data_IF_572837787297
#
_entry.id   IF_572837787297
#
_cell.length_a   1.000
_cell.length_b   1.000
_cell.length_c   1.000
_cell.angle_alpha   90.00
_cell.angle_beta   90.00
_cell.angle_gamma   90.00
#
_symmetry.space_group_name_H-M   'P 1'
#
loop_
_entity.id
_entity.type
_entity.pdbx_description
1 polymer ?
#
# COMPACT_ATOMS: atom_id res chain seq x y z
N UNK A 1 -2.22 14.58 26.98
CA UNK A 1 -1.18 15.08 25.59
C UNK A 1 -1.51 16.22 24.80
N UNK A 2 -0.80 16.88 24.39
CA UNK A 2 -1.34 18.43 23.81
C UNK A 2 -0.32 18.11 22.30
N UNK A 3 -1.02 18.56 21.51
CA UNK A 3 -0.65 18.48 19.87
C UNK A 3 0.42 19.95 20.31
N UNK A 4 1.76 19.57 19.76
CA UNK A 4 2.55 20.74 19.61
C UNK A 4 3.00 21.37 17.87
N UNK A 5 2.30 20.64 17.18
CA UNK A 5 2.40 21.09 15.44
C UNK A 5 0.95 20.18 14.69
N UNK A 6 0.69 20.63 13.60
CA UNK A 6 -0.27 20.12 12.70
C UNK A 6 0.28 20.39 11.35
N UNK A 7 -0.07 20.38 10.41
CA UNK A 7 0.06 19.74 9.10
C UNK A 7 -0.43 18.98 7.92
N UNK A 8 -1.69 19.42 7.99
CA UNK A 8 -2.88 19.21 6.87
C UNK A 8 -2.42 18.99 5.16
N UNK A 9 -1.87 19.92 5.13
CA UNK A 9 -1.49 20.65 3.54
C UNK A 9 -1.57 19.49 2.29
N UNK A 10 -0.92 18.57 2.46
CA UNK A 10 -1.24 17.25 1.94
C UNK A 10 -2.28 17.06 1.72
N UNK A 11 -3.59 16.68 2.29
CA UNK A 11 -4.83 16.34 2.63
C UNK A 11 -6.04 17.39 1.70
N UNK A 12 -5.47 18.62 2.13
CA UNK A 12 -6.69 19.58 1.00
C UNK A 12 -6.08 19.51 -0.19
N UNK A 13 -4.47 19.59 -0.27
CA UNK A 13 -3.80 19.74 -1.97
C UNK A 13 -4.46 18.14 -2.84
N UNK A 14 -4.69 17.18 -1.99
CA UNK A 14 -4.86 16.01 -2.77
C UNK A 14 -6.05 15.19 -2.79
N UNK A 15 -6.80 15.70 -2.04
CA UNK A 15 -8.49 15.08 -2.36
C UNK A 15 -9.17 15.74 -2.87
N UNK A 16 -9.56 14.32 -3.98
CA UNK A 16 -10.26 15.07 -5.12
C UNK A 16 -11.25 13.66 -5.25
N UNK A 17 -12.46 13.73 -5.93
CA UNK A 17 -13.16 12.70 -6.00
C UNK A 17 -12.37 11.59 -7.20
N UNK A 18 -12.32 10.62 -6.72
CA UNK A 18 -11.41 9.44 -7.62
C UNK A 18 -12.42 8.71 -8.31
N UNK A 19 -12.34 8.22 -9.34
CA UNK A 19 -12.46 6.73 -10.41
C UNK A 19 -11.91 6.09 -10.08
N UNK A 20 -11.21 4.92 -9.23
CA UNK A 20 -10.58 3.79 -8.96
C UNK A 20 -10.42 2.79 -10.09
N UNK A 21 -9.11 2.38 -10.22
CA UNK A 21 -9.49 1.17 -11.11
C UNK A 21 -9.77 -0.03 -10.81
N UNK A 22 -10.36 -0.82 -11.80
CA UNK A 22 -10.69 -2.24 -10.99
C UNK A 22 -9.86 -3.10 -10.09
N UNK A 23 -10.10 -3.79 -9.16
CA UNK A 23 -9.46 -4.45 -8.36
C UNK A 23 -9.50 -5.85 -9.05
N UNK A 24 -8.82 -6.10 -9.86
CA UNK A 24 -8.31 -7.59 -10.60
C UNK A 24 -7.80 -8.46 -10.14
N UNK A 25 -6.64 -8.32 -8.93
CA UNK A 25 -5.88 -9.20 -8.09
C UNK A 25 -6.61 -9.36 -6.40
N UNK A 26 -7.57 -10.45 -6.57
CA UNK A 26 -8.30 -10.26 -5.11
C UNK A 26 -7.72 -10.94 -4.12
N UNK A 27 -7.80 -10.45 -3.03
CA UNK A 27 -6.76 -10.80 -1.60
C UNK A 27 -6.59 -12.37 -1.74
N UNK A 28 -7.18 -12.98 -2.29
CA UNK A 28 -7.09 -14.68 -2.12
C UNK A 28 -6.19 -14.50 -3.19
N UNK A 29 -5.97 -14.73 -4.52
CA UNK A 29 -5.24 -14.13 -5.74
C UNK A 29 -3.72 -14.06 -4.57
N UNK A 30 -3.45 -12.87 -4.36
CA UNK A 30 -2.01 -11.97 -3.91
C UNK A 30 -1.53 -13.11 -2.68
N UNK A 31 -2.19 -13.65 -1.82
CA UNK A 31 -1.35 -14.46 -1.00
C UNK A 31 -0.55 -15.89 -1.46
N UNK A 32 -1.28 -16.24 -2.99
CA UNK A 32 -0.60 -17.42 -3.93
C UNK A 32 0.71 -17.31 -4.55
N UNK A 33 1.15 -15.67 -4.52
CA UNK A 33 2.50 -15.28 -5.31
C UNK A 33 3.19 -14.52 -4.58
N UNK A 34 2.57 -13.91 -3.35
CA UNK A 34 3.55 -13.16 -2.22
C UNK A 34 4.69 -14.46 -1.99
N UNK A 35 5.75 -13.95 -1.37
CA UNK A 35 7.03 -14.44 -0.86
C UNK A 35 6.34 -15.39 0.37
N UNK A 36 6.80 -16.90 0.80
CA UNK A 36 6.59 -17.63 1.68
C UNK A 36 7.10 -16.62 2.84
N UNK A 37 8.05 -16.20 2.33
CA UNK A 37 8.83 -15.29 3.36
C UNK A 37 8.25 -14.90 4.45
N UNK A 38 7.48 -14.29 4.02
CA UNK A 38 6.61 -12.84 4.48
C UNK A 38 5.74 -13.55 5.67
N UNK A 39 5.85 -13.35 6.77
CA UNK A 39 5.05 -13.92 7.79
C UNK A 39 4.16 -12.36 8.35
N UNK A 40 2.78 -12.39 7.54
CA UNK A 40 1.74 -11.39 6.81
C UNK A 40 0.90 -11.40 8.61
N UNK A 41 0.99 -9.88 8.72
CA UNK A 41 -0.07 -9.69 9.92
C UNK A 41 -1.23 -9.02 9.31
N UNK A 42 -1.25 -8.37 8.06
CA UNK A 42 -2.25 -7.17 7.82
C UNK A 42 -2.43 -7.12 6.09
N UNK A 43 -3.32 -7.09 5.36
CA UNK A 43 -3.90 -6.72 4.30
C UNK A 43 -4.55 -5.81 3.75
N UNK A 44 -4.57 -4.34 3.38
CA UNK A 44 -5.05 -3.53 3.13
C UNK A 44 -5.12 -3.00 1.75
N UNK A 45 -6.43 -2.41 1.25
CA UNK A 45 -6.55 -1.53 0.12
C UNK A 45 -5.93 -0.33 -0.04
N UNK A 46 -4.43 -0.05 -0.38
CA UNK A 46 -4.01 1.21 -0.74
C UNK A 46 -3.62 2.16 -1.93
N UNK A 47 -3.78 3.37 -2.00
CA UNK A 47 -3.62 4.61 -3.08
C UNK A 47 -2.43 4.73 -2.95
N UNK A 48 -1.54 4.48 -3.54
CA UNK A 48 -0.01 4.92 -3.50
C UNK A 48 0.11 6.06 -4.68
N UNK A 49 1.33 6.95 -4.41
CA UNK A 49 2.06 7.72 -5.94
C UNK A 49 3.66 6.67 -6.26
N UNK A 50 3.42 6.74 -7.51
CA UNK A 50 4.65 6.58 -7.82
C UNK A 50 5.91 7.59 -8.05
N UNK A 51 6.87 7.21 -8.58
CA UNK A 51 8.23 8.60 -8.50
C UNK A 51 7.85 9.79 -9.34
N UNK A 52 6.46 9.36 -10.48
CA UNK A 52 6.01 10.42 -11.16
C UNK A 52 4.88 11.33 -10.88
N UNK A 53 4.45 10.96 -9.64
CA UNK A 53 3.36 11.11 -8.76
C UNK A 53 2.05 10.47 -9.44
N UNK A 54 2.13 9.40 -10.13
CA UNK A 54 0.75 9.09 -10.47
C UNK A 54 -0.05 8.13 -10.03
N UNK A 55 -1.43 8.05 -9.46
CA UNK A 55 -1.70 7.14 -8.14
C UNK A 55 -2.23 5.73 -9.25
N UNK A 56 -1.63 4.61 -8.21
CA UNK A 56 -1.81 3.65 -8.21
C UNK A 56 -2.62 2.40 -6.91
N UNK A 57 -3.96 2.29 -7.88
CA UNK A 57 -4.29 1.26 -6.70
C UNK A 57 -3.57 -0.32 -6.23
N UNK A 58 -3.54 0.07 -5.03
CA UNK A 58 -2.27 -1.53 -4.60
C UNK A 58 -3.09 -2.16 -3.18
N UNK A 59 -2.80 -3.48 -2.94
CA UNK A 59 -3.26 -4.05 -1.81
C UNK A 59 -1.24 -3.49 -0.98
N UNK A 60 -1.97 -3.16 0.03
CA UNK A 60 -0.83 -3.04 1.15
C UNK A 60 -0.61 -3.85 1.62
N UNK A 61 0.52 -5.17 1.77
CA UNK A 61 0.55 -5.90 2.77
C UNK A 61 2.16 -5.77 3.91
N UNK A 62 1.58 -5.84 5.17
CA UNK A 62 2.19 -5.23 6.46
C UNK A 62 2.98 -7.08 6.66
N UNK A 63 3.92 -7.35 6.84
CA UNK A 63 4.73 -8.82 7.39
C UNK A 63 5.97 -8.11 8.02
N UNK A 64 6.18 -9.14 8.52
CA UNK A 64 7.69 -9.66 9.44
C UNK A 64 8.78 -10.20 8.61
N UNK A 65 9.79 -10.01 8.58
CA UNK A 65 10.99 -11.06 8.32
C UNK A 65 12.04 -10.23 8.92
N UNK A 66 12.07 -11.88 9.78
CA UNK A 66 12.95 -11.44 10.69
C UNK A 66 12.71 -10.92 11.74
N UNK A 67 13.04 -10.03 12.39
CA UNK A 67 12.68 -9.01 13.22
C UNK A 67 12.22 -8.23 12.32
N UNK A 68 12.37 -7.29 11.34
CA UNK A 68 12.01 -6.22 10.77
C UNK A 68 10.36 -6.60 10.29
N UNK A 69 9.88 -4.80 10.31
CA UNK A 69 8.49 -4.97 9.61
C UNK A 69 8.39 -4.10 8.27
N UNK A 70 7.87 -4.65 7.43
CA UNK A 70 7.81 -4.12 5.99
C UNK A 70 6.42 -3.50 5.58
N UNK A 71 5.90 -2.70 4.91
CA UNK A 71 4.71 -3.09 4.02
C UNK A 71 5.19 -3.06 2.76
N UNK A 72 4.56 -3.81 1.77
CA UNK A 72 4.82 -4.22 0.56
C UNK A 72 3.79 -3.83 -0.17
N UNK A 73 3.83 -3.24 -1.37
CA UNK A 73 1.93 -2.74 -2.35
C UNK A 73 2.62 -3.56 -3.37
N UNK A 74 1.62 -4.01 -3.32
CA UNK A 74 1.25 -4.83 -4.97
C UNK A 74 0.21 -4.28 -5.74
N UNK A 75 0.39 -4.11 -6.97
CA UNK A 75 -0.62 -3.72 -8.02
C UNK A 75 -1.51 -4.42 -8.39
N UNK A 76 -3.09 -3.74 -7.76
CA UNK A 76 -4.13 -4.37 -7.95
C UNK A 76 -4.98 -5.17 -9.20
N UNK A 77 -4.42 -4.53 -10.27
CA UNK A 77 -4.35 -4.41 -11.97
C UNK A 77 -3.45 -5.59 -11.72
N UNK A 78 -2.55 -5.60 -11.93
CA UNK A 78 -1.13 -6.41 -12.02
C UNK A 78 -0.70 -7.07 -11.07
N UNK A 79 -0.74 -7.56 -10.59
CA UNK A 79 -0.18 -8.31 -8.57
C UNK A 79 1.50 -8.07 -9.38
N UNK A 80 1.90 -6.83 -9.66
CA UNK A 80 3.53 -6.64 -9.53
C UNK A 80 3.69 -5.65 -8.32
N UNK A 81 4.76 -5.80 -7.74
CA UNK A 81 5.22 -5.24 -6.61
C UNK A 81 5.69 -3.97 -7.34
N UNK A 82 5.21 -2.57 -6.40
CA UNK A 82 5.30 -1.28 -6.88
C UNK A 82 6.72 -0.43 -6.00
N UNK A 83 6.25 -1.18 -4.82
CA UNK A 83 6.83 -0.78 -3.46
C UNK A 83 7.09 -1.14 -2.81
N UNK A 84 7.85 -1.28 -1.46
CA UNK A 84 8.60 -1.36 -0.68
C UNK A 84 8.86 -0.60 0.33
N UNK A 85 8.39 -0.81 1.56
CA UNK A 85 8.97 -0.23 3.15
C UNK A 85 8.70 -0.76 4.25
N UNK A 86 10.33 -0.04 4.69
CA UNK A 86 10.41 -0.62 6.26
C UNK A 86 9.65 0.34 7.42
N UNK A 87 8.91 -0.01 7.80
CA UNK A 87 8.30 0.52 8.81
C UNK A 87 8.92 0.85 10.21
#
# INVERSE_FOLDING_TARGET
MKITGYEGSPFYRNHKERVLEEVLVTRGKLMTFISPYLRVEETNLALIQDDWGKEILTWEVRAIVGTERFSSYYNCTTGAEEKIIRL
#
